data_IF_011410905836
#
_entry.id   IF_011410905836
#
_cell.length_a   1.000
_cell.length_b   1.000
_cell.length_c   1.000
_cell.angle_alpha   90.00
_cell.angle_beta   90.00
_cell.angle_gamma   90.00
#
_symmetry.space_group_name_H-M   'P 1'
#
loop_
_entity.id
_entity.type
_entity.pdbx_description
1 polymer ?
#
# COMPACT_ATOMS: atom_id res chain seq x y z
N UNK A 1 12.00 9.59 -1.20
CA UNK A 1 10.85 9.37 -2.42
C UNK A 1 9.64 9.83 -1.47
N UNK A 2 8.61 10.46 -1.77
CA UNK A 2 7.14 10.87 -1.30
C UNK A 2 6.42 10.02 -2.13
N UNK A 3 5.17 9.25 -0.56
CA UNK A 3 4.53 8.45 -1.32
C UNK A 3 2.93 8.93 -0.38
N UNK A 4 1.70 8.62 -1.06
CA UNK A 4 0.45 8.88 -0.73
C UNK A 4 0.03 7.69 -0.41
N UNK A 5 -0.68 7.66 1.05
CA UNK A 5 -1.59 6.34 1.66
C UNK A 5 -3.05 6.59 1.45
N UNK A 6 -3.94 6.55 0.46
CA UNK A 6 -5.40 6.76 0.48
C UNK A 6 -6.44 5.67 0.95
N UNK A 7 -7.83 5.62 1.24
CA UNK A 7 -8.68 4.65 1.77
C UNK A 7 -9.56 5.08 0.50
N UNK A 8 -9.79 3.98 -0.17
CA UNK A 8 -11.01 3.79 -0.78
C UNK A 8 -11.72 2.86 -0.75
N UNK A 9 -13.28 3.25 -1.28
CA UNK A 9 -14.28 2.04 -1.12
C UNK A 9 -15.29 1.79 -2.16
N UNK A 10 -14.39 2.29 -3.92
CA UNK A 10 -15.30 2.51 -4.38
C UNK A 10 -16.10 1.00 -5.21
N UNK A 11 -17.29 1.39 -5.23
CA UNK A 11 -17.92 0.11 -5.60
C UNK A 11 -18.00 -0.87 -5.58
N UNK A 12 -17.25 -1.61 -4.46
CA UNK A 12 -17.07 -2.86 -4.13
C UNK A 12 -17.84 -3.40 -2.94
N UNK A 13 -18.90 -3.32 -3.18
CA UNK A 13 -20.10 -3.91 -2.01
C UNK A 13 -19.64 -3.25 -0.42
N UNK A 14 -19.10 -2.08 -0.07
CA UNK A 14 -18.33 -1.65 0.71
C UNK A 14 -17.12 -2.13 1.30
N UNK A 15 -16.24 -2.95 0.49
CA UNK A 15 -15.05 -3.16 0.92
C UNK A 15 -14.11 -1.78 0.57
N UNK A 16 -13.46 -1.72 1.88
CA UNK A 16 -12.29 -0.80 1.94
C UNK A 16 -10.86 -1.18 1.45
N UNK A 17 -10.21 -0.42 0.28
CA UNK A 17 -8.91 -0.57 0.24
C UNK A 17 -7.66 0.52 0.44
N UNK A 18 -6.99 -0.03 1.15
CA UNK A 18 -5.83 0.86 1.50
C UNK A 18 -4.85 1.09 -0.21
N UNK A 19 -4.84 2.14 -0.66
CA UNK A 19 -4.10 2.22 -1.71
C UNK A 19 -3.08 3.40 -1.70
N UNK A 20 -1.41 2.62 -1.99
CA UNK A 20 -0.42 3.70 -1.79
C UNK A 20 -0.08 3.57 -3.87
N UNK A 21 0.81 5.06 -3.83
CA UNK A 21 0.83 5.69 -5.22
C UNK A 21 1.83 6.64 -4.56
N UNK A 22 2.70 6.93 -5.62
CA UNK A 22 3.88 7.77 -5.48
C UNK A 22 5.33 7.10 -5.79
N UNK A 23 5.17 5.73 -6.11
CA UNK A 23 6.41 4.62 -5.70
C UNK A 23 6.87 4.90 -7.03
N UNK A 24 8.19 5.10 -7.28
CA UNK A 24 8.91 5.20 -8.41
C UNK A 24 9.87 4.16 -8.89
N UNK A 25 9.89 3.36 -8.09
CA UNK A 25 10.86 2.32 -8.33
C UNK A 25 10.47 1.12 -8.82
N UNK A 26 11.32 0.23 -9.62
CA UNK A 26 10.84 -0.66 -10.66
C UNK A 26 9.66 -1.37 -9.87
N UNK A 27 9.25 -2.71 -10.81
CA UNK A 27 7.92 -3.12 -10.34
C UNK A 27 8.53 -4.35 -9.36
N UNK A 28 9.46 -4.65 -9.60
CA UNK A 28 10.27 -6.05 -8.63
C UNK A 28 10.55 -5.27 -7.21
N UNK A 29 11.18 -4.42 -6.88
CA UNK A 29 11.29 -3.62 -6.03
C UNK A 29 9.39 -3.07 -5.04
N UNK A 30 8.23 -2.92 -6.02
CA UNK A 30 6.88 -2.39 -5.58
C UNK A 30 6.37 -4.04 -5.13
N UNK A 31 6.61 -4.99 -5.77
CA UNK A 31 6.47 -6.44 -5.52
C UNK A 31 6.95 -7.00 -4.41
N UNK A 32 8.30 -6.98 -4.03
CA UNK A 32 8.50 -6.82 -2.77
C UNK A 32 7.84 -5.95 -1.47
N UNK A 33 7.81 -4.70 -1.86
CA UNK A 33 7.02 -3.98 -0.43
C UNK A 33 6.05 -4.34 -0.76
N UNK A 34 5.36 -4.96 -1.67
CA UNK A 34 3.77 -5.17 -1.25
C UNK A 34 3.64 -6.27 -0.43
N UNK A 35 4.50 -7.57 -1.30
CA UNK A 35 4.53 -9.12 0.29
C UNK A 35 4.79 -8.46 1.47
N UNK A 36 5.39 -7.97 1.50
CA UNK A 36 6.15 -7.29 3.07
C UNK A 36 5.33 -6.88 3.91
N UNK A 37 4.03 -5.83 3.48
CA UNK A 37 2.50 -5.30 3.61
C UNK A 37 1.48 -6.27 4.47
N UNK A 38 1.69 -7.23 2.92
CA UNK A 38 0.72 -8.71 3.26
C UNK A 38 1.10 -9.39 4.70
N UNK A 39 2.33 -9.58 4.41
CA UNK A 39 2.62 -10.21 5.62
C UNK A 39 2.82 -9.73 6.98
N UNK A 40 3.03 -8.39 7.13
CA UNK A 40 3.15 -7.87 8.14
C UNK A 40 1.82 -7.48 8.72
N UNK A 41 0.73 -6.85 7.92
CA UNK A 41 -0.81 -6.68 7.69
C UNK A 41 -1.48 -8.10 8.46
N UNK A 42 -1.17 -9.39 7.44
CA UNK A 42 -1.99 -10.42 7.65
C UNK A 42 -3.34 -10.45 6.54
N UNK A 43 -3.12 -9.63 5.21
CA UNK A 43 -4.29 -9.17 4.78
C UNK A 43 -3.37 -9.61 3.35
N UNK A 44 -4.53 -9.65 2.56
CA UNK A 44 -4.68 -9.65 0.55
C UNK A 44 -4.05 -8.16 0.11
N UNK A 45 -3.69 -8.23 -0.90
CA UNK A 45 -3.53 -7.09 -1.33
C UNK A 45 -2.81 -7.44 -3.09
N UNK A 46 -2.50 -6.25 -4.00
CA UNK A 46 -2.73 -6.69 -5.33
C UNK A 46 -1.41 -5.72 -5.85
N UNK A 47 -0.88 -5.22 -6.79
CA UNK A 47 -0.23 -4.76 -7.49
C UNK A 47 -0.28 -4.26 -8.66
N UNK A 48 -0.86 -3.11 -9.30
CA UNK A 48 -1.39 -2.95 -10.26
C UNK A 48 -0.54 -1.74 -10.75
N UNK A 49 0.27 -1.74 -11.88
CA UNK A 49 1.19 -1.19 -12.41
C UNK A 49 2.47 -0.23 -11.17
N UNK A 50 2.17 0.64 -10.82
CA UNK A 50 3.06 1.02 -9.81
C UNK A 50 2.36 1.35 -8.42
N UNK A 51 1.04 1.21 -8.31
CA UNK A 51 0.30 1.19 -7.25
C UNK A 51 -0.70 0.46 -6.45
N UNK A 52 0.05 -0.16 -5.30
CA UNK A 52 -0.21 -1.18 -4.06
C UNK A 52 -1.38 -0.87 -3.48
N UNK A 53 -2.95 -2.15 -3.90
CA UNK A 53 -3.72 -1.93 -3.38
C UNK A 53 -3.89 -3.03 -1.78
N UNK A 54 -4.03 -3.05 -0.96
CA UNK A 54 -4.18 -3.71 0.52
C UNK A 54 -5.33 -3.60 0.86
N UNK A 55 -5.71 -4.58 0.75
CA UNK A 55 -7.39 -4.93 1.50
C UNK A 55 -7.56 -4.78 2.52
N UNK A 56 -8.44 -3.99 2.85
CA UNK A 56 -8.94 -3.19 4.31
C UNK A 56 -8.37 -1.69 4.58
N UNK A 57 -8.73 -1.30 6.08
CA UNK A 57 -8.35 0.02 6.44
C UNK A 57 -7.44 -0.37 7.25
N UNK A 58 -5.83 -0.59 6.92
CA UNK A 58 -4.58 -0.08 7.65
C UNK A 58 -4.22 1.06 7.39
N UNK A 59 -4.02 2.04 7.27
CA UNK A 59 -3.46 3.13 6.87
C UNK A 59 -2.48 3.85 8.01
N UNK A 60 -2.88 3.27 8.95
CA UNK A 60 -1.75 3.81 10.37
C UNK A 60 -0.43 2.78 10.20
N UNK A 61 -0.99 1.84 10.00
CA UNK A 61 0.29 0.62 9.62
C UNK A 61 0.61 0.94 9.20
N UNK A 62 0.09 1.16 7.91
CA UNK A 62 1.00 1.52 6.12
C UNK A 62 1.85 2.36 6.37
N UNK A 63 1.38 3.63 6.94
CA UNK A 63 2.35 4.75 6.98
C UNK A 63 3.66 3.96 7.59
N UNK A 64 3.17 3.67 8.73
CA UNK A 64 4.36 3.50 9.70
C UNK A 64 5.87 2.63 9.14
N UNK A 65 5.01 1.32 8.46
CA UNK A 65 5.72 0.34 7.93
C UNK A 65 6.83 1.23 6.86
N UNK A 66 5.98 2.04 5.79
CA UNK A 66 6.62 3.03 4.93
C UNK A 66 7.58 3.71 5.64
N UNK A 67 7.08 4.64 6.68
CA UNK A 67 8.49 5.10 7.21
C UNK A 67 9.37 5.03 7.46
N UNK A 68 9.45 3.00 8.21
CA UNK A 68 10.58 2.69 8.19
C UNK A 68 11.03 2.14 7.28
N UNK A 69 10.74 2.17 5.90
CA UNK A 69 11.57 1.51 4.64
C UNK A 69 12.07 2.83 4.12
N UNK A 70 11.62 3.97 4.76
CA UNK A 70 12.61 5.15 4.22
C UNK A 70 11.68 5.84 3.17
N UNK A 71 10.62 5.82 2.79
CA UNK A 71 9.65 6.71 2.65
C UNK A 71 9.11 8.04 3.52
N UNK A 72 8.79 8.64 2.64
CA UNK A 72 7.78 10.05 2.78
C UNK A 72 6.72 9.83 2.98
N UNK A 73 5.78 9.68 3.94
CA UNK A 73 4.30 9.57 3.74
C UNK A 73 3.92 10.90 4.10
N UNK A 74 2.65 11.26 3.21
CA UNK A 74 1.76 12.41 2.86
C UNK A 74 0.43 11.77 4.17
#
# INVERSE_FOLDING_TARGET
MKVTVTLETGGRRGKQVSVIRGITHNPQVIEKLEKKLKSQLGTGGTVKGKVIEIQGNHLPKIKKILSQEGYEVK
#
